data_IF_699214735248
#
_entry.id   IF_699214735248
#
_cell.length_a   1.000
_cell.length_b   1.000
_cell.length_c   1.000
_cell.angle_alpha   90.00
_cell.angle_beta   90.00
_cell.angle_gamma   90.00
#
_symmetry.space_group_name_H-M   'P 1'
#
loop_
_entity.id
_entity.type
_entity.pdbx_description
1 polymer ?
#
# COMPACT_ATOMS: atom_id res chain seq x y z
N UNK A 1 -15.04 14.27 18.73
CA UNK A 1 -14.05 14.32 17.55
C UNK A 1 -14.59 12.87 16.92
N UNK A 2 -14.84 12.65 15.77
CA UNK A 2 -14.38 11.12 15.67
C UNK A 2 -13.50 11.05 14.84
N UNK A 3 -13.54 9.89 15.56
CA UNK A 3 -11.80 9.25 14.97
C UNK A 3 -12.48 8.88 13.62
N UNK A 4 -11.00 9.77 12.59
CA UNK A 4 -11.37 9.34 11.36
C UNK A 4 -9.98 9.02 10.76
N UNK A 5 -9.48 7.99 10.30
CA UNK A 5 -8.77 7.47 9.19
C UNK A 5 -8.82 7.79 7.85
N UNK A 6 -8.11 9.03 7.14
CA UNK A 6 -7.83 9.33 5.93
C UNK A 6 -7.29 8.58 4.96
N UNK A 7 -7.63 7.34 4.31
CA UNK A 7 -6.92 6.71 3.41
C UNK A 7 -6.30 7.82 1.79
N UNK A 8 -5.35 8.09 2.06
CA UNK A 8 -5.02 8.95 0.70
C UNK A 8 -4.51 8.30 -0.78
N UNK A 9 -5.56 7.74 -1.87
CA UNK A 9 -5.08 7.48 -3.29
C UNK A 9 -4.79 8.50 -3.99
N UNK A 10 -2.97 8.57 -4.26
CA UNK A 10 -2.48 9.96 -4.60
C UNK A 10 -2.33 9.21 -6.18
N UNK A 11 -3.32 8.75 -6.86
CA UNK A 11 -3.58 8.82 -8.41
C UNK A 11 -5.68 9.09 -8.56
N UNK A 12 -5.44 10.32 -9.36
CA UNK A 12 -6.74 10.57 -10.17
C UNK A 12 -8.04 9.29 -10.61
N UNK A 13 -7.47 8.23 -10.52
CA UNK A 13 -8.04 7.00 -11.14
C UNK A 13 -8.92 6.13 -9.74
N UNK A 14 -10.31 6.77 -9.66
CA UNK A 14 -11.28 6.59 -8.68
C UNK A 14 -11.67 5.05 -8.50
N UNK A 15 -11.68 4.21 -9.95
CA UNK A 15 -11.76 3.10 -9.63
C UNK A 15 -10.35 2.26 -8.56
N UNK A 16 -8.97 2.81 -8.80
CA UNK A 16 -8.67 2.60 -7.53
C UNK A 16 -9.20 3.18 -6.06
N UNK A 17 -9.29 4.20 -5.73
CA UNK A 17 -10.23 4.33 -4.50
C UNK A 17 -11.00 3.54 -3.91
N UNK A 18 -12.11 3.27 -4.88
CA UNK A 18 -13.29 2.39 -4.51
C UNK A 18 -12.96 1.02 -4.00
N UNK A 19 -11.94 0.28 -5.49
CA UNK A 19 -10.88 -1.15 -4.66
C UNK A 19 -10.24 -0.82 -3.42
N UNK A 20 -9.74 -0.22 -2.98
CA UNK A 20 -8.89 0.34 -1.68
C UNK A 20 -10.28 0.57 -0.81
N UNK A 21 -11.22 1.39 -0.98
CA UNK A 21 -12.47 1.48 -0.23
C UNK A 21 -13.30 -0.13 0.44
N UNK A 22 -13.68 -0.72 -0.69
CA UNK A 22 -14.01 -2.21 -0.46
C UNK A 22 -12.43 -3.22 -0.26
N UNK A 23 -11.52 -2.97 0.04
CA UNK A 23 -10.70 -3.97 1.16
C UNK A 23 -10.66 -3.34 2.70
N UNK A 24 -11.41 -2.29 2.81
CA UNK A 24 -11.25 -1.75 4.17
C UNK A 24 -12.40 -2.32 4.91
N UNK A 25 -13.22 -2.95 4.06
CA UNK A 25 -14.72 -4.03 4.97
C UNK A 25 -14.05 -4.31 5.93
N UNK A 26 -13.33 -5.24 5.95
CA UNK A 26 -13.11 -5.98 7.56
C UNK A 26 -12.39 -5.53 8.97
N UNK A 27 -12.02 -4.08 8.57
CA UNK A 27 -11.47 -3.05 9.14
C UNK A 27 -12.13 -1.71 9.92
N UNK A 28 -13.81 -2.14 9.23
CA UNK A 28 -14.45 -1.27 9.52
C UNK A 28 -15.77 -1.73 10.92
N UNK A 29 -15.45 -1.54 12.05
CA UNK A 29 -16.26 -2.13 13.24
C UNK A 29 -17.07 -1.40 14.00
N UNK A 30 -18.09 -1.57 14.70
CA UNK A 30 -18.40 -0.87 15.43
C UNK A 30 -18.04 -0.25 16.64
N UNK A 31 -17.97 1.31 16.61
CA UNK A 31 -16.94 1.55 17.10
C UNK A 31 -16.14 2.23 17.20
N UNK A 32 -15.96 1.48 16.09
CA UNK A 32 -14.03 2.09 15.50
C UNK A 32 -14.14 3.03 14.79
N UNK A 33 -12.69 3.79 14.46
CA UNK A 33 -12.90 5.19 13.52
C UNK A 33 -13.34 4.73 12.25
N UNK A 34 -13.77 6.14 11.87
CA UNK A 34 -14.57 6.10 10.03
C UNK A 34 -13.20 5.70 9.16
N UNK A 35 -13.58 4.97 8.34
CA UNK A 35 -11.94 4.99 7.22
C UNK A 35 -12.65 5.65 6.13
N UNK A 36 -11.97 6.54 5.82
CA UNK A 36 -12.60 7.09 4.56
C UNK A 36 -11.12 7.37 3.57
N UNK A 37 -11.98 6.27 2.13
CA UNK A 37 -10.86 6.58 1.42
C UNK A 37 -11.02 7.84 0.37
N UNK A 38 -10.64 8.58 -0.57
CA UNK A 38 -9.92 9.71 -1.21
C UNK A 38 -9.69 9.76 -2.40
N UNK A 39 -9.82 9.91 -3.64
CA UNK A 39 -8.83 10.23 -4.77
C UNK A 39 -7.98 11.62 -4.30
N UNK A 40 -6.62 11.93 -4.74
CA UNK A 40 -6.44 12.62 -5.51
C UNK A 40 -6.32 13.58 -6.93
N UNK A 41 -7.35 13.93 -7.36
CA UNK A 41 -7.82 14.39 -8.62
C UNK A 41 -6.54 15.22 -9.22
N UNK A 42 -5.59 15.71 -8.42
CA UNK A 42 -4.17 16.25 -9.09
C UNK A 42 -3.46 15.27 -9.57
N UNK A 43 -3.78 14.03 -8.87
CA UNK A 43 -2.39 13.11 -9.45
C UNK A 43 -2.58 12.51 -10.85
N UNK A 44 -1.44 11.57 -11.62
CA UNK A 44 -1.37 10.98 -12.85
C UNK A 44 -2.25 9.57 -12.46
N UNK A 45 -3.08 9.50 -13.72
CA UNK A 45 -3.69 8.17 -13.70
C UNK A 45 -2.52 7.03 -12.71
N UNK A 46 -1.70 6.56 -12.80
CA UNK A 46 -1.05 5.99 -12.08
C UNK A 46 0.36 5.96 -11.79
N UNK A 47 1.02 6.00 -10.68
CA UNK A 47 2.20 6.32 -10.48
C UNK A 47 3.36 5.23 -10.35
N UNK A 48 3.84 5.26 -11.89
CA UNK A 48 4.52 3.68 -12.31
C UNK A 48 5.89 4.35 -12.68
N UNK A 49 6.52 5.53 -12.22
CA UNK A 49 8.00 5.87 -12.40
C UNK A 49 7.74 7.15 -11.02
N UNK A 50 9.65 7.60 -10.73
CA UNK A 50 10.08 8.17 -9.93
C UNK A 50 9.21 9.66 -10.45
N UNK A 51 9.79 10.38 -11.25
CA UNK A 51 9.07 11.85 -11.85
C UNK A 51 7.49 11.56 -10.77
N UNK A 52 6.56 10.40 -11.02
CA UNK A 52 5.02 10.74 -10.98
C UNK A 52 4.82 10.80 -9.00
N UNK A 53 6.06 9.61 -8.53
CA UNK A 53 6.39 9.80 -7.62
C UNK A 53 6.50 11.17 -6.42
N UNK A 54 7.42 12.32 -7.44
CA UNK A 54 7.77 13.40 -6.63
C UNK A 54 6.50 14.19 -6.75
N UNK A 55 5.91 14.34 -8.11
CA UNK A 55 4.92 15.10 -8.19
C UNK A 55 3.44 15.19 -7.61
N UNK A 56 3.35 13.99 -6.83
CA UNK A 56 2.32 13.54 -5.76
C UNK A 56 2.24 14.48 -4.36
N UNK A 57 3.72 14.93 -3.86
CA UNK A 57 4.32 15.03 -2.91
C UNK A 57 3.72 16.03 -2.30
N UNK A 58 4.01 17.55 -2.94
CA UNK A 58 3.30 18.79 -2.64
C UNK A 58 1.40 18.55 -2.30
N UNK A 59 0.78 18.02 -3.51
CA UNK A 59 -1.06 17.75 -3.35
C UNK A 59 -0.99 17.22 -2.13
N UNK A 60 -0.02 15.92 -1.98
CA UNK A 60 -0.40 14.93 -0.45
C UNK A 60 -0.23 15.94 0.81
N UNK A 61 1.01 16.62 0.60
CA UNK A 61 0.81 17.80 2.07
C UNK A 61 -0.35 18.64 2.13
N UNK A 62 -0.66 19.37 0.76
CA UNK A 62 -1.80 20.08 1.01
C UNK A 62 -3.06 19.26 1.49
N UNK A 63 -3.49 18.19 1.27
CA UNK A 63 -4.44 17.05 1.56
C UNK A 63 -4.39 17.39 3.00
N UNK A 64 -3.16 16.58 3.53
CA UNK A 64 -3.48 16.42 5.11
C UNK A 64 -3.26 17.43 5.75
N UNK A 65 -2.88 18.92 5.37
CA UNK A 65 -3.08 20.46 5.81
C UNK A 65 -4.40 20.35 6.09
N UNK A 66 -5.02 20.19 5.08
CA UNK A 66 -6.62 21.05 4.60
C UNK A 66 -7.44 19.86 5.50
N UNK A 67 -6.98 18.71 6.01
CA UNK A 67 -8.18 17.57 6.63
C UNK A 67 -7.38 17.36 8.26
N UNK A 68 -5.96 18.16 8.68
CA UNK A 68 -5.68 17.62 9.84
C UNK A 68 -6.47 17.70 10.79
N UNK A 69 -7.19 18.69 11.23
CA UNK A 69 -8.23 19.26 12.25
C UNK A 69 -9.50 18.17 12.05
N UNK A 70 -10.03 17.37 11.23
CA UNK A 70 -10.81 16.16 11.24
C UNK A 70 -10.98 14.78 11.20
N UNK A 71 -9.05 14.58 10.66
CA UNK A 71 -8.95 13.16 10.85
C UNK A 71 -7.50 13.34 11.88
N UNK A 72 -7.82 11.27 12.67
CA UNK A 72 -6.69 10.92 13.59
C UNK A 72 -5.70 10.69 13.10
N UNK A 73 -5.51 10.06 12.00
CA UNK A 73 -4.46 9.40 11.26
C UNK A 73 -4.69 9.18 9.19
N UNK A 74 -3.64 9.32 8.89
CA UNK A 74 -3.19 9.65 7.48
C UNK A 74 -2.86 8.41 7.04
N UNK A 75 -3.25 7.89 5.47
CA UNK A 75 -2.66 6.70 5.06
C UNK A 75 -2.18 6.82 3.63
N UNK A 76 -0.92 6.63 3.25
CA UNK A 76 -0.92 7.39 1.29
C UNK A 76 -0.87 6.02 1.03
N UNK A 77 -2.26 5.56 -0.18
CA UNK A 77 -2.16 4.37 -0.40
C UNK A 77 -1.57 4.16 -1.65
N UNK A 78 -0.05 4.18 -1.79
CA UNK A 78 0.77 3.94 -2.80
C UNK A 78 1.98 3.47 -2.63
N UNK A 79 2.31 1.92 -3.22
CA UNK A 79 3.60 0.76 -2.63
C UNK A 79 4.66 1.98 -3.26
N UNK A 80 4.76 3.41 -2.78
CA UNK A 80 6.12 4.11 -3.01
C UNK A 80 6.10 5.11 -1.97
N UNK A 81 4.85 4.87 -0.77
CA UNK A 81 4.49 5.56 0.23
C UNK A 81 5.42 7.74 0.07
N UNK A 82 4.93 7.87 -1.39
CA UNK A 82 5.00 9.21 -1.93
C UNK A 82 4.86 10.31 -0.59
N UNK A 83 5.66 11.34 -0.36
CA UNK A 83 5.88 12.37 0.12
C UNK A 83 5.44 11.76 2.11
N UNK A 84 5.61 10.50 2.45
CA UNK A 84 5.48 9.94 3.55
C UNK A 84 6.36 10.97 4.72
N UNK A 85 7.76 10.84 4.46
CA UNK A 85 8.68 12.01 5.55
C UNK A 85 7.93 13.49 5.51
N UNK A 86 7.23 14.13 4.07
CA UNK A 86 7.25 15.68 4.77
C UNK A 86 5.75 15.07 5.13
N UNK A 87 4.53 14.71 4.78
CA UNK A 87 3.68 14.89 5.32
C UNK A 87 3.94 14.74 6.81
N UNK A 88 4.89 13.58 7.51
CA UNK A 88 4.82 13.37 9.00
C UNK A 88 5.65 14.80 9.92
N UNK A 89 6.02 16.04 8.87
CA UNK A 89 6.64 17.12 9.02
C UNK A 89 5.61 18.29 9.39
N UNK A 90 4.30 18.03 8.42
CA UNK A 90 3.05 18.57 8.70
C UNK A 90 2.11 18.60 9.78
N UNK A 91 2.01 17.33 10.15
CA UNK A 91 1.28 16.85 11.29
C UNK A 91 1.96 15.98 12.53
N UNK A 92 1.32 16.28 13.27
CA UNK A 92 1.76 15.21 14.72
C UNK A 92 1.26 14.28 14.78
N UNK A 93 -0.19 14.21 13.81
CA UNK A 93 -0.86 12.46 13.56
C UNK A 93 -0.29 11.68 13.37
N UNK A 94 -0.43 10.19 13.39
CA UNK A 94 0.16 9.39 12.54
C UNK A 94 0.03 9.45 10.69
N UNK A 95 0.86 9.09 10.34
CA UNK A 95 0.73 9.51 8.57
C UNK A 95 1.77 7.64 8.54
N UNK A 96 1.06 6.92 7.66
CA UNK A 96 1.51 5.39 7.33
C UNK A 96 1.38 5.37 5.71
N UNK A 97 2.52 5.13 5.52
CA UNK A 97 2.80 4.39 4.45
C UNK A 97 2.75 2.91 4.10
N UNK A 98 2.11 2.65 2.90
CA UNK A 98 1.38 1.30 2.67
C UNK A 98 2.76 0.33 2.40
N UNK A 99 3.50 0.90 1.86
CA UNK A 99 5.14 -0.13 1.49
C UNK A 99 5.79 0.00 2.38
N UNK A 100 5.88 0.79 3.41
CA UNK A 100 6.03 0.58 5.05
C UNK A 100 5.53 -0.52 5.76
N UNK A 101 4.23 -0.31 5.77
CA UNK A 101 3.72 -0.56 7.05
C UNK A 101 3.26 -2.34 5.96
N UNK A 102 3.20 -2.24 5.08
CA UNK A 102 2.96 -3.63 4.21
C UNK A 102 4.33 -4.96 4.66
N UNK A 103 5.27 -4.25 4.20
CA UNK A 103 6.83 -4.85 4.73
C UNK A 103 7.10 -5.31 5.85
N UNK A 104 6.54 -4.11 7.16
CA UNK A 104 6.75 -4.63 8.54
C UNK A 104 5.85 -5.87 8.36
N UNK A 105 4.63 -5.65 8.28
CA UNK A 105 3.61 -6.41 8.42
C UNK A 105 3.91 -7.76 7.89
N UNK A 106 4.60 -7.85 6.58
CA UNK A 106 5.21 -9.13 6.11
C UNK A 106 6.23 -10.02 6.77
N UNK A 107 7.10 -9.00 7.28
CA UNK A 107 8.02 -9.71 8.51
C UNK A 107 7.68 -10.12 10.06
N UNK A 108 6.42 -9.96 10.36
CA UNK A 108 5.50 -10.40 11.27
C UNK A 108 4.85 -11.94 10.81
N UNK A 109 4.73 -12.56 9.72
CA UNK A 109 4.16 -13.44 8.85
C UNK A 109 5.26 -14.76 8.56
N UNK A 110 6.39 -13.79 7.93
CA UNK A 110 7.51 -14.75 7.84
C UNK A 110 8.75 -14.31 7.47
N UNK A 111 9.94 -15.15 6.87
CA UNK A 111 11.04 -14.94 7.66
C UNK A 111 11.46 -14.02 5.90
N UNK A 112 11.17 -14.60 4.72
CA UNK A 112 11.83 -13.55 3.68
C UNK A 112 10.45 -14.05 2.84
N UNK A 113 10.20 -11.95 2.46
CA UNK A 113 9.34 -11.48 1.91
C UNK A 113 9.29 -11.09 0.19
N UNK A 114 8.55 -11.73 -0.58
CA UNK A 114 8.46 -11.49 -2.07
C UNK A 114 7.41 -10.16 -2.02
N UNK A 115 7.83 -9.34 -3.06
CA UNK A 115 6.90 -8.34 -3.65
C UNK A 115 6.72 -8.59 -4.63
N UNK A 116 5.12 -8.54 -5.15
CA UNK A 116 4.74 -8.45 -6.55
C UNK A 116 4.61 -7.03 -6.69
N UNK A 117 4.90 -6.57 -8.45
CA UNK A 117 5.27 -5.35 -8.72
C UNK A 117 4.13 -5.62 -9.62
N UNK A 118 3.99 -4.05 -10.23
CA UNK A 118 3.21 -4.19 -11.31
C UNK A 118 3.75 -4.27 -12.72
N UNK A 119 5.11 -3.33 -12.67
CA UNK A 119 6.25 -2.92 -13.91
C UNK A 119 7.10 -3.39 -13.38
N UNK A 120 8.37 -3.91 -14.02
CA UNK A 120 9.80 -4.17 -13.76
C UNK A 120 10.70 -2.54 -13.72
N UNK A 121 10.35 -1.65 -14.05
CA UNK A 121 10.90 -0.18 -13.43
C UNK A 121 10.70 0.46 -12.31
N UNK A 122 9.63 -0.14 -11.74
CA UNK A 122 9.00 -0.04 -10.48
C UNK A 122 10.48 -0.74 -9.51
N UNK A 123 10.79 -1.76 -9.89
CA UNK A 123 11.83 -2.53 -8.76
C UNK A 123 13.13 -1.83 -8.73
N UNK A 124 13.75 -0.97 -9.43
CA UNK A 124 14.29 -0.13 -8.65
C UNK A 124 14.56 0.71 -7.45
N UNK A 125 12.77 0.86 -7.55
CA UNK A 125 12.62 2.19 -6.43
C UNK A 125 12.11 1.55 -5.55
N UNK A 126 11.71 0.16 -5.43
CA UNK A 126 11.73 -0.52 -4.07
C UNK A 126 12.41 -1.07 -3.10
N UNK A 127 13.83 -1.57 -4.85
CA UNK A 127 14.90 -2.14 -3.45
C UNK A 127 15.78 -0.82 -2.77
N UNK A 128 15.73 0.22 -3.13
CA UNK A 128 16.35 1.83 -2.88
C UNK A 128 15.47 1.64 -1.35
N UNK A 129 14.16 1.48 -1.61
CA UNK A 129 13.36 1.71 -0.29
C UNK A 129 13.56 1.07 0.56
N UNK A 130 13.91 -0.64 0.09
CA UNK A 130 13.76 -1.20 1.80
C UNK A 130 15.29 -1.35 2.32
N UNK A 131 16.10 -1.40 1.28
CA UNK A 131 17.34 -0.44 1.33
C UNK A 131 17.48 0.59 2.17
N UNK A 132 16.31 1.32 2.38
CA UNK A 132 16.31 2.47 3.51
C UNK A 132 15.58 2.00 4.35
N UNK A 133 14.99 1.59 4.55
CA UNK A 133 14.00 0.60 5.99
C UNK A 133 15.58 -0.23 6.56
N UNK A 134 16.45 -0.72 5.92
CA UNK A 134 17.69 -1.43 6.57
C UNK A 134 17.13 -3.08 6.80
N UNK A 135 16.19 -3.47 5.69
CA UNK A 135 15.49 -4.97 5.96
C UNK A 135 15.84 -5.56 4.53
N UNK A 136 16.45 -4.81 3.68
CA UNK A 136 17.10 -5.71 1.91
C UNK A 136 17.22 -7.41 2.76
N UNK A 137 17.91 -7.70 3.49
CA UNK A 137 18.31 -9.17 3.86
C UNK A 137 16.94 -9.88 4.27
N UNK A 138 15.12 -9.36 4.45
CA UNK A 138 14.70 -10.04 4.64
C UNK A 138 13.33 -10.21 3.18
N UNK A 139 14.26 -9.34 1.96
CA UNK A 139 13.76 -9.46 0.93
C UNK A 139 13.97 -10.20 0.20
N UNK A 140 13.25 -11.31 -0.50
CA UNK A 140 12.92 -13.02 -1.05
C UNK A 140 13.80 -12.12 -2.24
N UNK A 141 12.93 -11.69 -2.83
CA UNK A 141 12.67 -10.98 -4.63
C UNK A 141 11.20 -10.04 -4.73
N UNK A 142 12.02 -9.16 -5.86
CA UNK A 142 10.85 -8.10 -6.50
C UNK A 142 10.49 -8.75 -8.15
N UNK A 143 8.81 -9.07 -8.21
CA UNK A 143 9.16 -9.24 -9.05
C UNK A 143 7.93 -8.67 -10.11
N UNK A 144 7.55 -8.64 -11.11
CA UNK A 144 6.80 -7.78 -12.18
C UNK A 144 5.83 -8.57 -13.33
N UNK A 145 4.68 -8.24 -12.53
CA UNK A 145 3.28 -8.86 -13.80
C UNK A 145 3.30 -8.10 -14.81
N UNK A 146 4.08 -7.22 -15.25
CA UNK A 146 4.12 -6.92 -16.86
C UNK A 146 2.81 -5.88 -16.87
N UNK A 147 2.18 -5.80 -15.84
CA UNK A 147 0.60 -4.54 -16.45
C UNK A 147 0.87 -3.43 -15.68
N UNK A 148 0.08 -2.14 -15.94
CA UNK A 148 0.20 -0.50 -15.54
C UNK A 148 -1.04 -1.04 -14.81
N UNK A 149 -0.90 0.02 -14.00
CA UNK A 149 -2.15 0.61 -13.13
C UNK A 149 -3.59 0.27 -13.64
N UNK A 150 -3.68 1.26 -14.58
CA UNK A 150 -5.08 1.13 -15.55
C UNK A 150 -5.37 -0.67 -15.67
N UNK A 151 -4.41 -1.45 -16.16
CA UNK A 151 -4.48 -2.74 -17.26
C UNK A 151 -4.93 -3.79 -15.83
N UNK A 152 -4.77 -3.36 -14.47
CA UNK A 152 -5.19 -4.30 -13.62
C UNK A 152 -6.92 -4.34 -13.46
N UNK A 153 -7.52 -3.85 -14.00
CA UNK A 153 -8.97 -3.46 -14.35
C UNK A 153 -9.58 -4.90 -15.01
N UNK A 154 -8.68 -5.26 -15.93
CA UNK A 154 -8.57 -6.95 -16.56
C UNK A 154 -8.74 -8.16 -15.55
N UNK A 155 -9.81 -8.58 -15.22
CA UNK A 155 -9.28 -9.74 -13.70
C UNK A 155 -8.92 -10.70 -14.10
N UNK A 156 -9.29 -11.60 -14.92
CA UNK A 156 -8.91 -12.43 -15.63
C UNK A 156 -7.08 -12.45 -16.16
N UNK A 157 -6.78 -11.54 -16.28
CA UNK A 157 -5.24 -11.36 -17.15
C UNK A 157 -4.62 -11.02 -15.83
N UNK A 158 -4.96 -10.24 -15.07
CA UNK A 158 -4.24 -9.54 -14.14
C UNK A 158 -3.62 -10.99 -12.79
N UNK A 159 -5.13 -11.53 -12.44
CA UNK A 159 -4.73 -12.74 -11.72
C UNK A 159 -3.98 -13.97 -12.10
N UNK A 160 -3.87 -14.04 -13.17
CA UNK A 160 -3.00 -15.16 -14.07
C UNK A 160 -1.36 -14.76 -13.98
N UNK A 161 -1.53 -13.43 -14.10
CA UNK A 161 -0.31 -13.00 -13.84
C UNK A 161 0.22 -12.74 -12.91
N UNK A 162 -0.29 -12.83 -11.43
CA UNK A 162 -0.31 -12.62 -9.73
C UNK A 162 0.34 -13.47 -9.22
N UNK A 163 -0.67 -14.87 -9.99
CA UNK A 163 -0.29 -16.06 -9.86
C UNK A 163 0.68 -16.65 -10.25
N UNK A 164 1.11 -16.64 -11.72
CA UNK A 164 2.42 -16.92 -11.79
C UNK A 164 3.73 -15.86 -11.18
N UNK A 165 3.78 -14.99 -10.97
CA UNK A 165 4.70 -14.31 -10.29
C UNK A 165 4.68 -14.58 -8.89
N UNK A 166 4.23 -14.99 -8.57
CA UNK A 166 3.47 -14.97 -6.82
C UNK A 166 3.97 -17.33 -6.93
N UNK A 167 4.43 -17.91 -7.73
CA UNK A 167 4.18 -19.26 -8.04
C UNK A 167 6.39 -19.45 -7.50
N UNK A 168 6.98 -18.11 -8.72
CA UNK A 168 7.72 -17.70 -8.99
C UNK A 168 8.80 -17.36 -7.79
N UNK A 169 7.98 -16.65 -6.82
CA UNK A 169 8.73 -16.02 -5.82
C UNK A 169 8.65 -17.24 -4.68
N UNK A 170 8.00 -17.58 -4.96
CA UNK A 170 7.70 -18.51 -4.03
C UNK A 170 8.51 -19.66 -4.04
N UNK A 171 9.18 -20.15 -5.30
CA UNK A 171 9.88 -21.38 -5.68
C UNK A 171 10.62 -21.04 -6.14
N UNK A 172 11.46 -20.13 -6.68
CA UNK A 172 12.53 -19.43 -7.22
C UNK A 172 13.58 -18.93 -6.36
N UNK A 173 12.72 -17.68 -5.73
CA UNK A 173 13.15 -16.96 -4.83
C UNK A 173 12.76 -17.33 -3.04
N UNK A 174 12.11 -18.32 -3.00
CA UNK A 174 12.50 -18.71 -1.31
C UNK A 174 11.30 -17.65 -0.50
N UNK A 175 10.54 -16.78 -1.06
CA UNK A 175 9.83 -16.18 -0.38
C UNK A 175 8.92 -16.98 0.54
N UNK A 176 8.45 -16.78 1.26
CA UNK A 176 7.49 -17.62 3.01
C UNK A 176 6.59 -16.54 3.07
N UNK A 177 6.18 -15.84 2.29
CA UNK A 177 5.23 -14.70 2.60
C UNK A 177 5.02 -13.54 1.41
N UNK A 178 4.41 -13.14 0.88
CA UNK A 178 4.11 -12.10 -0.61
C UNK A 178 3.39 -10.94 0.06
N UNK A 179 3.98 -9.58 -0.51
CA UNK A 179 3.31 -8.26 -0.17
C UNK A 179 2.55 -7.77 -2.29
N UNK A 180 1.85 -7.76 -1.70
CA UNK A 180 1.03 -6.95 -3.11
C UNK A 180 1.22 -5.31 -3.49
N UNK A 181 2.77 -5.55 -4.30
CA UNK A 181 3.04 -3.78 -4.83
C UNK A 181 2.38 -3.11 -5.39
N UNK A 182 1.23 -2.91 -5.25
CA UNK A 182 0.29 -2.19 -5.67
C UNK A 182 -1.12 -1.99 -4.89
N UNK A 183 -1.70 -0.97 -4.30
CA UNK A 183 -3.18 -0.75 -3.87
C UNK A 183 -3.99 -1.28 -4.80
N UNK A 184 -4.28 -0.99 -5.91
CA UNK A 184 -4.92 -1.61 -7.22
C UNK A 184 -5.18 -3.04 -7.34
N UNK A 185 -4.23 -3.55 -6.21
CA UNK A 185 -4.07 -5.13 -6.55
C UNK A 185 -5.36 -5.51 -5.39
N UNK A 186 -5.63 -4.76 -4.42
CA UNK A 186 -6.75 -4.98 -3.15
C UNK A 186 -7.42 -6.33 -3.07
N UNK A 187 -8.23 -6.04 -4.35
CA UNK A 187 -9.64 -7.22 -4.62
C UNK A 187 -8.89 -8.62 -4.69
N UNK A 188 -7.30 -8.77 -5.12
CA UNK A 188 -7.32 -10.10 -5.74
C UNK A 188 -6.95 -11.10 -4.45
N UNK A 189 -6.32 -10.57 -3.04
CA UNK A 189 -5.50 -10.69 -1.93
C UNK A 189 -6.05 -12.15 -1.78
N UNK A 190 -7.38 -12.38 -0.97
CA UNK A 190 -7.63 -13.54 -0.69
C UNK A 190 -7.81 -14.81 -1.77
N UNK A 191 -7.99 -14.86 -2.75
CA UNK A 191 -7.92 -15.15 -3.92
C UNK A 191 -6.61 -15.78 -4.05
N UNK A 192 -5.51 -15.02 -4.40
CA UNK A 192 -4.04 -15.23 -4.54
C UNK A 192 -3.52 -15.62 -3.27
N UNK A 193 -4.02 -15.60 -2.07
CA UNK A 193 -3.51 -16.70 -1.10
C UNK A 193 -4.11 -18.11 -1.14
N UNK A 194 -5.09 -18.15 -1.34
CA UNK A 194 -5.49 -19.61 -1.24
C UNK A 194 -5.22 -20.18 -2.35
N UNK A 195 -4.81 -19.56 -3.44
CA UNK A 195 -4.16 -19.89 -4.74
C UNK A 195 -2.24 -20.36 -4.31
N UNK A 196 -1.71 -19.06 -4.02
CA UNK A 196 -0.22 -19.78 -3.69
C UNK A 196 -0.14 -20.72 -2.45
N UNK A 197 -0.84 -20.37 -1.17
CA UNK A 197 -0.63 -21.75 0.15
C UNK A 197 0.33 -20.65 0.13
N UNK A 198 0.77 -19.41 0.94
CA UNK A 198 1.33 -18.50 1.61
C UNK A 198 0.41 -17.65 1.91
N UNK A 199 0.77 -17.05 3.12
CA UNK A 199 0.33 -15.36 3.68
C UNK A 199 0.28 -14.46 2.88
N UNK A 200 -0.90 -13.70 2.25
CA UNK A 200 -0.24 -12.51 0.97
C UNK A 200 -0.80 -10.93 1.97
N UNK A 201 0.24 -10.31 2.06
CA UNK A 201 -0.63 -8.84 2.54
C UNK A 201 -0.54 -7.87 1.64
N UNK A 202 -1.83 -7.57 2.20
CA UNK A 202 -2.61 -6.36 1.37
C UNK A 202 -1.87 -4.88 1.90
N UNK A 203 -0.98 -3.93 1.33
CA UNK A 203 -0.23 -2.99 1.95
C UNK A 203 -1.20 -1.70 2.86
N UNK A 204 -2.36 -1.68 2.11
CA UNK A 204 -3.67 -0.14 2.53
C UNK A 204 -4.19 -1.13 4.13
N UNK A 205 -4.86 -2.42 3.78
CA UNK A 205 -4.80 -3.65 5.07
C UNK A 205 -4.00 -3.02 5.93
N UNK A 206 -2.61 -3.47 5.77
CA UNK A 206 -1.61 -3.31 6.83
C UNK A 206 -1.70 -1.83 7.33
N UNK A 207 -1.38 -0.77 6.54
CA UNK A 207 -1.46 0.73 7.08
C UNK A 207 -2.70 0.87 7.84
N UNK A 208 -3.85 0.57 7.64
CA UNK A 208 -5.04 1.25 8.55
C UNK A 208 -5.02 0.19 9.53
N UNK A 209 -4.78 -1.27 9.42
CA UNK A 209 -4.66 -1.50 10.84
C UNK A 209 -4.02 -1.18 11.73
N UNK A 210 -2.31 -0.55 11.65
CA UNK A 210 -1.91 0.02 12.38
C UNK A 210 -1.91 0.93 12.45
N UNK A 211 -2.44 1.91 11.67
CA UNK A 211 -3.25 3.50 12.14
C UNK A 211 -4.13 3.08 13.21
N UNK A 212 -5.21 2.27 13.05
CA UNK A 212 -6.39 1.89 14.01
C UNK A 212 -5.57 1.57 15.63
N UNK A 213 -4.75 0.66 15.36
CA UNK A 213 -3.87 0.68 16.71
C UNK A 213 -3.49 2.17 17.14
N UNK A 214 -2.68 3.00 16.51
CA UNK A 214 -1.49 3.88 17.14
C UNK A 214 -2.82 4.97 17.37
N UNK A 215 -4.42 4.79 16.96
CA UNK A 215 -4.83 6.01 17.56
C UNK A 215 -5.52 5.87 19.00
N UNK A 216 -5.91 4.42 18.96
CA UNK A 216 -6.55 3.55 20.28
C UNK A 216 -5.80 4.01 21.58
N UNK A 217 -4.34 3.96 20.99
CA UNK A 217 -3.67 4.36 21.89
C UNK A 217 -2.86 5.68 22.26
N UNK A 218 -2.78 6.40 20.96
CA UNK A 218 -3.02 7.56 21.05
C UNK A 218 -1.14 7.96 20.61
N UNK A 219 -0.97 7.08 20.12
CA UNK A 219 0.80 7.14 19.77
C UNK A 219 0.70 8.82 18.68
N UNK A 220 0.91 9.23 18.91
CA UNK A 220 1.30 10.35 17.86
C UNK A 220 2.70 10.41 17.35
N UNK A 221 3.15 11.16 16.33
CA UNK A 221 4.68 11.65 15.97
C UNK A 221 5.14 12.77 16.89
#
# INVERSE_FOLDING_TARGET
MIDRILVINPKSTEAVTKGIDAAMAPLRMKGGPVIECVTLEDGPPGIENQAHVEQVVGPIGKMVTQRDNDCSAFVIACYSDPGLHAAREITTKPVLGIAECGILTAMTLGQRFGVISILKKSIPRHLRYVGQMGVADRMAGDRAIGLGVVELSNEATTFARMAEVAAELRDEDGADVLVMGCAGMARYRDRLQRHVGLPVVEPSQAAVSMAIGRTRLAWSA
#
